data_IF_017646762566
#
_entry.id   IF_017646762566
#
_cell.length_a   1.000
_cell.length_b   1.000
_cell.length_c   1.000
_cell.angle_alpha   90.00
_cell.angle_beta   90.00
_cell.angle_gamma   90.00
#
_symmetry.space_group_name_H-M   'P 1'
#
loop_
_entity.id
_entity.type
_entity.pdbx_description
1 polymer ?
#
# COMPACT_ATOMS: atom_id res chain seq x y z
N UNK A 1 9.47 7.43 12.30
CA UNK A 1 8.29 6.24 12.83
C UNK A 1 7.34 7.55 11.91
N UNK A 2 6.55 5.68 11.28
CA UNK A 2 5.09 5.52 10.74
C UNK A 2 4.29 5.28 11.60
N UNK A 3 3.63 6.46 11.82
CA UNK A 3 2.57 5.53 13.27
C UNK A 3 1.44 4.50 12.92
N UNK A 4 0.85 5.20 11.57
CA UNK A 4 0.03 4.59 10.84
C UNK A 4 0.33 4.57 9.14
N UNK A 5 -0.15 3.46 8.51
CA UNK A 5 0.05 2.66 7.58
C UNK A 5 -0.72 1.96 7.10
N UNK A 6 -1.18 2.42 5.43
CA UNK A 6 -1.75 1.25 4.67
C UNK A 6 -0.90 0.05 4.21
N UNK A 7 0.57 0.07 4.09
CA UNK A 7 1.41 -0.90 3.55
C UNK A 7 1.16 -2.07 3.72
N UNK A 8 1.05 -2.97 2.87
CA UNK A 8 0.85 -4.28 2.96
C UNK A 8 2.07 -5.22 3.69
N UNK A 9 1.92 -5.60 4.81
CA UNK A 9 3.13 -6.18 6.06
C UNK A 9 3.59 -7.67 4.65
N UNK A 10 2.32 -8.30 3.87
CA UNK A 10 3.31 -9.14 2.82
C UNK A 10 4.86 -8.68 1.83
N UNK A 11 4.55 -7.26 1.87
CA UNK A 11 5.70 -6.72 0.76
C UNK A 11 7.39 -6.77 1.47
N UNK A 12 7.06 -6.65 2.91
CA UNK A 12 8.11 -6.89 3.75
C UNK A 12 8.50 -8.70 3.91
N UNK A 13 7.42 -9.40 4.89
CA UNK A 13 7.54 -10.73 4.30
C UNK A 13 8.31 -11.56 3.33
N UNK A 14 8.30 -11.02 1.88
CA UNK A 14 8.06 -11.80 1.01
C UNK A 14 9.80 -10.95 0.45
N UNK A 15 9.86 -9.80 0.66
CA UNK A 15 10.97 -8.62 0.07
C UNK A 15 11.17 -8.96 -1.61
N UNK A 16 10.18 -9.11 -1.61
CA UNK A 16 10.22 -9.51 -3.76
C UNK A 16 10.25 -7.86 -4.17
N UNK A 17 10.95 -8.11 -5.26
CA UNK A 17 10.65 -6.78 -6.69
C UNK A 17 9.22 -6.56 -6.73
N UNK A 18 8.69 -4.68 -7.42
CA UNK A 18 7.76 -4.72 -7.32
C UNK A 18 7.72 -4.83 -8.97
N UNK A 19 6.44 -5.51 -9.50
CA UNK A 19 6.21 -5.52 -11.08
C UNK A 19 6.28 -4.25 -11.95
N UNK A 20 5.81 -3.34 -11.19
CA UNK A 20 5.87 -2.33 -11.94
C UNK A 20 5.89 -1.19 -11.53
N UNK A 21 4.78 0.33 -12.23
CA UNK A 21 5.20 1.38 -11.32
C UNK A 21 3.62 1.48 -10.62
N UNK A 22 2.38 0.66 -11.07
CA UNK A 22 1.09 0.85 -11.04
C UNK A 22 1.13 0.17 -9.58
N UNK A 23 1.70 -0.53 -9.48
CA UNK A 23 1.69 -1.95 -7.79
C UNK A 23 1.56 -0.68 -6.79
N UNK A 24 2.77 -0.24 -6.66
CA UNK A 24 3.39 1.15 -5.33
C UNK A 24 2.58 1.66 -5.38
N UNK A 25 2.39 2.45 -6.47
CA UNK A 25 2.20 3.91 -6.62
C UNK A 25 0.69 4.57 -6.51
N UNK A 26 0.21 3.40 -7.39
CA UNK A 26 -1.47 3.99 -7.61
C UNK A 26 -2.40 3.13 -7.42
N UNK A 27 -2.43 1.51 -7.26
CA UNK A 27 -3.36 0.86 -7.09
C UNK A 27 -3.70 0.65 -5.27
N UNK A 28 -2.79 1.37 -4.21
CA UNK A 28 -3.11 0.77 -3.08
C UNK A 28 -3.28 2.39 -2.42
N UNK A 29 -3.36 3.32 -3.36
CA UNK A 29 -3.61 4.94 -2.70
C UNK A 29 -5.50 4.97 -2.85
N UNK A 30 -5.81 4.64 -1.97
CA UNK A 30 -7.15 5.16 -1.97
C UNK A 30 -7.57 6.72 -2.32
N UNK A 31 -6.82 7.69 -2.07
CA UNK A 31 -6.68 8.97 -2.50
C UNK A 31 -6.81 9.53 -4.13
N UNK A 32 -5.53 9.09 -4.43
CA UNK A 32 -5.32 8.49 -5.88
C UNK A 32 -7.10 8.44 -6.53
N UNK A 33 -7.04 7.16 -6.40
CA UNK A 33 -8.35 6.66 -7.22
C UNK A 33 -9.90 6.97 -6.93
N UNK A 34 -9.60 7.53 -5.49
CA UNK A 34 -11.09 7.82 -5.33
C UNK A 34 -11.37 9.66 -6.48
N UNK A 35 -10.06 10.55 -6.08
CA UNK A 35 -10.01 11.85 -7.17
C UNK A 35 -10.65 11.11 -8.48
N UNK A 36 -9.64 10.46 -9.41
CA UNK A 36 -9.78 9.55 -10.69
C UNK A 36 -11.39 9.35 -10.40
N UNK A 37 -11.76 8.30 -9.80
CA UNK A 37 -13.46 7.98 -9.74
C UNK A 37 -14.20 9.13 -9.94
N UNK A 38 -14.15 9.76 -8.90
CA UNK A 38 -15.08 10.91 -8.87
C UNK A 38 -14.87 11.85 -10.25
N UNK A 39 -14.17 11.81 -11.29
CA UNK A 39 -13.96 12.20 -12.77
C UNK A 39 -14.49 11.29 -13.85
N UNK A 40 -14.92 10.38 -13.01
CA UNK A 40 -15.77 9.10 -14.44
C UNK A 40 -15.11 7.74 -14.65
N UNK A 41 -13.28 7.87 -13.83
CA UNK A 41 -12.79 6.61 -14.34
C UNK A 41 -12.95 5.71 -13.71
N UNK A 42 -13.29 4.21 -14.96
CA UNK A 42 -13.40 3.39 -14.02
C UNK A 42 -12.80 2.36 -12.71
N UNK A 43 -12.99 1.61 -11.84
CA UNK A 43 -11.61 1.58 -10.71
C UNK A 43 -11.07 0.61 -11.52
N UNK A 44 -11.75 -0.81 -12.16
CA UNK A 44 -10.86 -1.52 -12.62
C UNK A 44 -10.07 -1.43 -13.75
N UNK A 45 -10.64 -0.31 -14.41
CA UNK A 45 -9.67 0.06 -15.60
C UNK A 45 -8.18 1.27 -14.85
N UNK A 46 -7.95 1.31 -13.39
CA UNK A 46 -7.42 1.69 -12.60
C UNK A 46 -6.26 0.95 -12.29
N UNK A 47 -6.74 -0.61 -12.14
CA UNK A 47 -5.83 -1.38 -11.38
C UNK A 47 -6.53 -2.08 -9.97
N UNK A 48 -7.50 -0.91 -9.85
CA UNK A 48 -8.18 -1.34 -8.33
C UNK A 48 -9.34 -3.15 -8.15
N UNK A 49 -8.79 -3.51 -7.86
CA UNK A 49 -9.35 -4.88 -7.58
C UNK A 49 -10.77 -4.54 -6.62
N UNK A 50 -11.87 -5.31 -7.09
CA UNK A 50 -13.49 -5.15 -6.14
C UNK A 50 -13.49 -6.32 -5.26
N UNK A 51 -14.51 -6.16 -4.70
CA UNK A 51 -15.00 -7.39 -3.60
C UNK A 51 -15.03 -8.93 -4.27
N UNK A 52 -15.51 -9.00 -6.08
CA UNK A 52 -15.05 -9.71 -7.56
C UNK A 52 -14.07 -10.31 -7.16
N UNK A 53 -13.32 -9.92 -7.19
CA UNK A 53 -11.82 -10.52 -7.22
C UNK A 53 -10.32 -9.22 -7.58
N UNK A 54 -9.40 -9.27 -7.69
CA UNK A 54 -8.36 -8.41 -8.07
C UNK A 54 -9.00 -8.11 -9.74
N UNK A 55 -8.74 -6.89 -10.42
CA UNK A 55 -8.13 -6.00 -11.47
C UNK A 55 -7.20 -6.80 -12.57
N UNK A 56 -7.91 -7.17 -13.71
CA UNK A 56 -7.26 -7.59 -15.06
C UNK A 56 -6.95 -6.36 -15.44
N UNK A 57 -7.10 -5.13 -15.25
CA UNK A 57 -6.50 -3.63 -16.00
C UNK A 57 -5.26 -4.02 -16.31
N UNK A 58 -4.74 -3.56 -17.63
CA UNK A 58 -3.16 -3.53 -18.01
C UNK A 58 -2.83 -2.44 -17.26
N UNK A 59 -1.50 -2.70 -16.48
CA UNK A 59 -0.88 -1.75 -15.31
C UNK A 59 -0.11 -0.68 -16.19
N UNK A 60 0.34 -0.58 -17.32
CA UNK A 60 0.49 0.70 -18.54
C UNK A 60 -0.46 1.52 -18.60
N UNK A 61 -1.58 1.00 -19.19
CA UNK A 61 -3.24 1.46 -19.51
C UNK A 61 -3.22 2.28 -17.99
N UNK A 62 -3.48 1.36 -17.67
CA UNK A 62 -4.12 2.22 -15.34
C UNK A 62 -3.14 3.54 -15.53
N UNK A 63 -1.83 3.48 -15.82
CA UNK A 63 -0.58 4.25 -15.13
C UNK A 63 -1.20 5.92 -16.30
N UNK A 64 -1.12 4.93 -17.69
CA UNK A 64 -1.32 6.30 -18.53
C UNK A 64 -2.83 7.31 -18.28
N UNK A 65 -4.18 6.21 -17.91
CA UNK A 65 -5.31 7.11 -17.24
C UNK A 65 -4.66 8.06 -15.87
N UNK A 66 -3.91 7.65 -15.28
CA UNK A 66 -3.69 8.52 -14.04
C UNK A 66 -2.73 9.41 -14.35
N UNK A 67 -1.97 9.73 -15.50
CA UNK A 67 -1.12 10.99 -15.69
C UNK A 67 -1.58 11.57 -16.68
N UNK A 68 -2.55 11.27 -17.87
CA UNK A 68 -3.30 11.71 -18.21
C UNK A 68 -4.25 12.75 -16.95
N UNK A 69 -4.73 12.51 -16.12
CA UNK A 69 -5.13 13.16 -15.21
C UNK A 69 -4.35 13.67 -14.16
N UNK A 70 -3.26 13.50 -14.01
CA UNK A 70 -2.64 13.98 -12.56
C UNK A 70 -2.80 15.16 -12.10
N UNK A 71 -3.21 16.51 -13.32
CA UNK A 71 -3.25 17.56 -13.32
C UNK A 71 -4.47 18.14 -12.12
N UNK A 72 -5.20 17.08 -11.84
CA UNK A 72 -6.05 16.92 -11.04
C UNK A 72 -5.91 16.84 -9.29
N UNK A 73 -4.95 16.65 -9.24
CA UNK A 73 -4.26 16.68 -7.78
C UNK A 73 -3.34 17.95 -7.73
N UNK A 74 -3.76 18.75 -8.66
CA UNK A 74 -2.44 20.42 -8.51
C UNK A 74 -3.10 20.89 -7.20
N UNK A 75 -2.36 21.32 -6.23
CA UNK A 75 -2.68 22.21 -4.97
C UNK A 75 -3.21 20.94 -3.84
N UNK A 76 -3.02 19.69 -3.81
CA UNK A 76 -3.31 18.76 -2.76
C UNK A 76 -1.65 17.84 -2.20
N UNK A 77 -2.02 17.38 -1.04
CA UNK A 77 -0.87 17.02 -1.05
C UNK A 77 -0.61 15.84 -1.53
N UNK A 78 -1.54 15.15 -2.28
CA UNK A 78 -1.12 14.05 -2.69
C UNK A 78 -0.51 14.41 -3.92
N UNK A 79 -0.33 15.55 -4.66
CA UNK A 79 0.54 16.41 -5.81
C UNK A 79 1.99 16.74 -5.43
N UNK A 80 2.18 17.13 -4.12
CA UNK A 80 3.44 17.60 -3.42
C UNK A 80 4.01 16.40 -3.31
N UNK A 81 3.92 15.70 -2.58
CA UNK A 81 4.11 14.11 -2.31
C UNK A 81 4.70 13.15 -3.03
N UNK A 82 3.70 13.46 -4.95
CA UNK A 82 4.03 12.18 -5.50
C UNK A 82 5.21 13.05 -6.43
N UNK A 83 5.13 14.30 -6.71
CA UNK A 83 6.25 15.04 -7.44
C UNK A 83 7.44 15.05 -6.58
N UNK A 84 8.14 14.92 -5.24
CA UNK A 84 8.52 14.82 -4.15
C UNK A 84 9.62 13.49 -4.51
N UNK A 85 8.24 12.32 -4.77
CA UNK A 85 8.86 10.88 -4.75
C UNK A 85 9.25 10.85 -6.21
N UNK A 86 9.25 11.52 -7.01
CA UNK A 86 8.79 10.99 -8.62
C UNK A 86 10.79 11.77 -9.02
N UNK A 87 10.63 13.40 -8.28
CA UNK A 87 11.94 13.50 -8.57
C UNK A 87 13.12 13.28 -7.52
N UNK A 88 12.88 12.92 -6.58
CA UNK A 88 13.68 12.56 -5.80
C UNK A 88 14.23 10.85 -5.16
N UNK A 89 13.29 9.92 -5.53
CA UNK A 89 13.54 8.95 -4.82
C UNK A 89 13.55 8.18 -6.75
N UNK A 90 12.88 8.77 -7.79
CA UNK A 90 13.27 8.23 -9.08
C UNK A 90 13.63 9.13 -10.13
N UNK A 91 14.62 10.57 -10.15
CA UNK A 91 15.07 11.01 -10.49
C UNK A 91 14.66 11.73 -11.66
N UNK A 92 13.40 11.85 -11.58
CA UNK A 92 12.64 12.25 -12.95
C UNK A 92 12.56 13.74 -12.53
N UNK A 93 12.76 14.20 -13.43
CA UNK A 93 12.80 15.71 -13.76
C UNK A 93 12.06 16.49 -14.20
N UNK A 94 11.05 15.49 -15.51
CA UNK A 94 10.18 16.34 -16.48
C UNK A 94 8.79 16.11 -15.66
N UNK A 95 7.91 17.24 -15.97
CA UNK A 95 6.59 17.02 -15.36
C UNK A 95 5.86 15.35 -16.30
N UNK A 96 5.07 15.13 -14.78
CA UNK A 96 3.79 14.05 -15.24
C UNK A 96 2.76 14.74 -15.82
N UNK A 97 2.94 13.82 -17.03
CA UNK A 97 1.19 14.64 -18.01
C UNK A 97 1.10 13.44 -19.26
N UNK A 98 0.16 13.32 -20.45
CA UNK A 98 -0.30 12.03 -20.85
C UNK A 98 1.03 11.94 -21.91
N UNK A 99 1.90 12.86 -22.06
CA UNK A 99 2.84 12.34 -23.15
C UNK A 99 4.08 11.99 -22.75
N UNK A 100 4.75 12.01 -21.03
CA UNK A 100 5.41 11.52 -20.67
C UNK A 100 5.15 9.72 -19.97
N UNK A 101 3.98 10.10 -19.88
CA UNK A 101 3.51 8.77 -19.17
C UNK A 101 4.78 7.72 -18.79
N UNK A 102 4.82 7.31 -20.53
CA UNK A 102 5.23 5.62 -20.28
C UNK A 102 6.92 6.03 -20.55
N UNK A 103 7.33 7.27 -20.38
CA UNK A 103 8.89 7.67 -19.81
C UNK A 103 8.57 7.34 -18.21
N UNK A 104 8.00 7.70 -17.16
CA UNK A 104 7.74 7.47 -15.88
C UNK A 104 7.29 6.01 -15.89
N UNK A 105 6.46 5.13 -16.75
CA UNK A 105 6.32 3.41 -16.42
C UNK A 105 7.77 3.05 -16.57
N UNK A 106 8.28 3.59 -17.51
CA UNK A 106 9.55 2.73 -17.65
C UNK A 106 10.54 2.83 -16.87
N UNK A 107 11.54 3.98 -16.54
CA UNK A 107 11.95 4.72 -15.43
C UNK A 107 11.96 4.03 -14.81
N UNK A 108 10.72 3.92 -13.94
CA UNK A 108 10.28 3.63 -12.36
C UNK A 108 10.53 2.32 -12.43
N UNK A 109 9.67 1.47 -13.19
CA UNK A 109 9.44 0.11 -13.52
C UNK A 109 10.90 -0.61 -13.80
N UNK A 110 12.37 -0.10 -14.28
CA UNK A 110 13.58 -0.17 -14.43
C UNK A 110 13.75 -0.20 -12.89
N UNK A 111 13.87 0.86 -12.06
CA UNK A 111 14.41 0.74 -10.41
C UNK A 111 13.49 -0.21 -10.07
N UNK A 112 12.20 -0.25 -9.89
CA UNK A 112 11.56 -1.48 -8.85
C UNK A 112 11.89 -2.83 -9.46
N UNK A 113 12.72 -2.95 -10.21
CA UNK A 113 13.28 -4.39 -10.73
C UNK A 113 14.85 -4.62 -9.78
N UNK A 114 15.31 -3.30 -9.45
CA UNK A 114 16.67 -3.24 -8.82
C UNK A 114 16.69 -3.58 -7.39
N UNK A 115 17.53 -4.07 -6.96
CA UNK A 115 17.67 -4.91 -5.30
C UNK A 115 17.27 -3.38 -4.10
N UNK A 116 18.02 -1.99 -4.79
CA UNK A 116 17.79 -0.94 -3.97
C UNK A 116 16.52 -0.32 -4.00
N UNK A 117 15.96 -0.85 -4.74
CA UNK A 117 13.73 -0.29 -4.55
C UNK A 117 13.31 -1.77 -3.64
N UNK A 118 14.03 -2.52 -3.02
CA UNK A 118 13.40 -4.04 -2.76
C UNK A 118 12.29 -3.08 -1.30
N UNK A 119 11.00 -3.63 -0.85
CA UNK A 119 10.48 -3.36 0.51
C UNK A 119 11.70 -3.03 1.57
N UNK A 120 12.40 -3.55 1.90
CA UNK A 120 13.47 -3.90 2.99
C UNK A 120 14.64 -2.95 2.51
N UNK A 121 15.18 -2.73 1.32
CA UNK A 121 16.24 -1.82 0.99
C UNK A 121 15.29 -0.18 1.13
N UNK A 122 14.15 -0.12 0.85
CA UNK A 122 13.32 1.03 0.81
C UNK A 122 13.26 1.40 2.35
N UNK A 123 13.26 1.12 3.37
CA UNK A 123 12.55 1.27 4.82
C UNK A 123 14.22 1.57 5.18
N UNK A 124 15.13 1.02 4.96
CA UNK A 124 16.38 1.40 5.03
C UNK A 124 16.56 2.63 4.78
N UNK A 125 16.92 2.99 3.39
CA UNK A 125 16.99 3.80 2.17
C UNK A 125 16.37 5.38 2.90
N UNK A 126 15.06 4.99 3.26
CA UNK A 126 14.39 5.98 4.32
C UNK A 126 14.67 6.40 5.55
N UNK A 127 15.05 5.18 6.03
CA UNK A 127 15.95 5.80 7.76
C UNK A 127 14.62 5.53 8.19
N UNK A 128 14.11 4.69 7.96
CA UNK A 128 12.14 3.95 9.07
C UNK A 128 13.27 3.47 9.89
N UNK A 129 12.70 3.95 11.44
CA UNK A 129 13.08 3.10 12.91
C UNK A 129 11.96 2.25 12.71
N UNK A 130 10.64 2.40 12.46
CA UNK A 130 9.51 1.69 12.74
C UNK A 130 8.14 1.74 11.81
N UNK A 131 7.66 0.86 11.45
CA UNK A 131 6.19 1.43 10.16
C UNK A 131 5.51 0.83 11.29
N UNK A 132 4.11 1.47 10.99
CA UNK A 132 2.77 0.82 11.69
C UNK A 132 1.62 -0.12 10.50
N UNK A 133 1.84 -1.34 10.63
CA UNK A 133 1.15 -1.43 9.24
C UNK A 133 -0.98 -1.76 10.31
N UNK A 134 -1.56 -1.92 9.56
CA UNK A 134 -3.15 -1.89 10.24
C UNK A 134 -3.84 -3.02 10.23
N UNK A 135 -3.89 -4.02 10.68
CA UNK A 135 -4.44 -5.17 10.61
C UNK A 135 -5.99 -5.66 11.34
N UNK A 136 -6.88 -5.92 10.83
CA UNK A 136 -8.03 -6.54 12.09
C UNK A 136 -8.17 -7.32 13.37
N UNK A 137 -8.32 -7.10 14.64
CA UNK A 137 -7.88 -7.54 15.66
C UNK A 137 -8.38 -9.05 15.71
N UNK A 138 -8.89 -10.04 13.97
CA UNK A 138 -9.11 -11.31 14.17
C UNK A 138 -7.94 -11.75 12.89
N UNK A 139 -7.02 -11.01 12.63
CA UNK A 139 -5.51 -11.42 11.89
C UNK A 139 -5.01 -12.54 12.25
N UNK A 140 -4.08 -13.17 11.32
CA UNK A 140 -3.46 -14.25 12.48
C UNK A 140 -2.42 -14.02 12.41
N UNK A 141 -1.59 -12.42 11.49
CA UNK A 141 -0.66 -11.96 11.48
C UNK A 141 0.84 -12.51 10.91
N UNK A 142 0.45 -13.97 9.88
CA UNK A 142 1.07 -14.66 9.41
C UNK A 142 2.75 -13.67 8.56
N UNK A 143 1.91 -12.52 7.96
CA UNK A 143 3.33 -12.25 7.46
C UNK A 143 4.17 -11.31 8.63
N UNK A 144 3.67 -10.38 9.77
CA UNK A 144 4.53 -10.18 10.73
C UNK A 144 5.51 -10.80 11.23
N UNK A 145 4.67 -12.70 11.60
CA UNK A 145 5.77 -13.56 12.10
C UNK A 145 6.99 -14.42 10.87
N UNK A 146 6.42 -14.14 9.67
CA UNK A 146 7.24 -14.14 8.77
C UNK A 146 8.67 -13.02 8.69
N UNK A 147 7.96 -11.52 9.12
CA UNK A 147 9.18 -10.69 9.10
C UNK A 147 10.28 -10.95 10.48
N UNK A 148 9.56 -11.52 10.91
CA UNK A 148 10.05 -11.41 12.91
C UNK A 148 10.98 -12.93 12.70
N UNK A 149 10.77 -13.45 12.20
CA UNK A 149 11.55 -15.01 11.84
C UNK A 149 12.94 -14.88 10.70
N UNK A 150 12.77 -13.66 9.64
CA UNK A 150 13.84 -13.44 8.44
C UNK A 150 15.05 -13.58 9.37
N UNK A 151 14.71 -12.50 10.45
CA UNK A 151 16.92 -12.41 10.98
C UNK A 151 16.43 -10.52 10.13
N UNK A 152 15.59 -9.90 9.56
CA UNK A 152 15.86 -9.07 9.04
C UNK A 152 16.01 -7.73 10.65
N UNK A 153 16.51 -6.85 10.58
CA UNK A 153 16.50 -5.66 11.35
C UNK A 153 15.23 -4.90 11.13
N UNK A 154 14.72 -4.36 10.64
CA UNK A 154 13.57 -3.48 10.66
C UNK A 154 12.10 -3.73 11.37
N UNK A 155 11.37 -2.63 12.01
CA UNK A 155 10.67 -3.12 12.99
C UNK A 155 9.05 -2.54 12.55
N UNK A 156 8.55 -3.83 11.58
CA UNK A 156 7.49 -3.78 11.00
C UNK A 156 6.40 -4.32 12.13
N UNK A 157 5.05 -3.42 13.12
CA UNK A 157 4.41 -3.66 14.42
C UNK A 157 2.98 -3.43 13.75
N UNK A 158 1.73 -4.02 14.28
CA UNK A 158 0.51 -3.87 13.84
C UNK A 158 0.41 -2.81 14.61
N UNK A 159 -0.70 -1.94 13.98
CA UNK A 159 -1.82 -1.14 15.17
C UNK A 159 -3.33 -2.19 14.91
N UNK A 160 -3.69 -1.61 16.06
CA UNK A 160 -5.01 -2.35 16.32
C UNK A 160 -6.13 -1.56 15.77
N UNK A 161 -6.59 -2.22 15.06
CA UNK A 161 -8.13 -1.94 14.33
C UNK A 161 -9.70 -2.53 14.40
N UNK A 162 -10.35 -2.19 15.09
CA UNK A 162 -11.35 -2.95 15.81
C UNK A 162 -12.57 -3.15 15.22
N UNK A 163 -12.45 -2.31 13.76
CA UNK A 163 -13.81 -1.96 12.83
C UNK A 163 -14.90 -3.45 12.97
N UNK A 164 -14.11 -4.47 12.93
CA UNK A 164 -14.98 -5.57 12.51
C UNK A 164 -15.47 -6.24 14.32
N UNK A 165 -15.05 -6.00 15.34
CA UNK A 165 -15.37 -6.63 16.56
C UNK A 165 -16.19 -5.02 17.19
N UNK A 166 -16.56 -4.11 17.20
CA UNK A 166 -16.99 -2.91 17.72
C UNK A 166 -18.48 -1.87 17.09
N UNK A 167 -18.81 -2.71 15.45
CA UNK A 167 -19.69 -2.25 15.06
C UNK A 167 -20.57 -2.95 14.57
N UNK A 168 -21.72 -3.62 15.47
CA UNK A 168 -22.76 -4.73 15.13
C UNK A 168 -23.41 -4.72 13.77
N UNK A 169 -23.52 -3.53 13.32
CA UNK A 169 -24.36 -3.72 11.52
C UNK A 169 -23.48 -4.54 10.82
N UNK A 170 -21.82 -4.34 11.16
CA UNK A 170 -21.14 -4.80 10.07
C UNK A 170 -21.20 -6.43 9.90
N UNK A 171 -21.19 -6.75 8.99
CA UNK A 171 -21.69 -8.12 8.19
C UNK A 171 -20.79 -9.30 9.06
N UNK A 172 -20.18 -9.33 9.31
CA UNK A 172 -18.92 -10.12 10.24
C UNK A 172 -18.74 -10.10 11.91
N UNK A 173 -19.58 -9.06 12.16
CA UNK A 173 -19.37 -8.73 13.64
C UNK A 173 -19.45 -9.77 14.28
N UNK A 174 -20.52 -10.66 14.79
CA UNK A 174 -20.84 -11.85 15.05
C UNK A 174 -19.25 -12.92 14.98
N UNK A 175 -19.25 -13.30 13.95
CA UNK A 175 -17.81 -14.13 13.88
C UNK A 175 -16.67 -13.68 14.44
N UNK A 176 -16.32 -12.46 14.01
CA UNK A 176 -15.32 -11.60 14.38
C UNK A 176 -15.45 -11.85 15.84
N UNK A 177 -16.55 -11.57 16.63
CA UNK A 177 -16.21 -11.54 18.08
C UNK A 177 -15.77 -12.80 18.80
N UNK A 178 -16.86 -13.97 18.10
CA UNK A 178 -16.49 -14.77 18.78
C UNK A 178 -15.13 -15.56 18.13
N UNK A 179 -14.20 -15.25 17.30
CA UNK A 179 -12.88 -15.20 16.77
C UNK A 179 -12.00 -14.67 18.12
N UNK A 180 -12.34 -13.55 17.71
CA UNK A 180 -11.46 -12.58 19.22
C UNK A 180 -11.75 -12.89 20.88
N UNK A 181 -12.86 -14.07 20.77
CA UNK A 181 -12.90 -14.71 22.27
C UNK A 181 -11.89 -15.43 21.87
N UNK A 182 -12.08 -16.27 21.18
CA UNK A 182 -11.11 -17.79 21.03
C UNK A 182 -9.53 -17.37 20.80
N UNK A 183 -9.01 -15.94 20.48
CA UNK A 183 -7.43 -16.21 20.50
C UNK A 183 -7.43 -15.38 22.10
N UNK A 184 -8.30 -14.64 22.83
CA UNK A 184 -8.22 -13.80 23.86
C UNK A 184 -7.76 -15.21 24.72
N UNK A 185 -8.74 -16.26 25.10
CA UNK A 185 -8.42 -17.20 25.58
C UNK A 185 -6.97 -18.00 25.16
N UNK A 186 -6.77 -18.03 23.95
CA UNK A 186 -6.13 -18.67 23.47
C UNK A 186 -4.71 -17.73 23.72
N UNK A 187 -4.67 -16.64 23.87
CA UNK A 187 -3.33 -15.98 24.22
C UNK A 187 -3.61 -14.84 25.26
N UNK A 188 -4.06 -15.20 26.72
CA UNK A 188 -4.46 -14.53 27.78
C UNK A 188 -3.47 -13.18 27.99
N UNK A 189 -3.92 -12.11 27.88
CA UNK A 189 -3.61 -10.77 27.95
C UNK A 189 -2.17 -10.74 28.93
N UNK A 190 -1.39 -10.69 29.33
CA UNK A 190 -0.40 -10.06 30.61
C UNK A 190 -1.02 -9.16 30.78
N UNK A 191 -1.31 -8.70 32.28
CA UNK A 191 -2.00 -7.34 32.59
C UNK A 191 -0.12 -6.85 32.13
N UNK A 192 -0.43 -5.36 31.94
CA UNK A 192 0.48 -4.38 31.92
C UNK A 192 0.96 -3.82 33.62
#
# INVERSE_FOLDING_TARGET
LSPHGHTDPQWFAADAAFGNATEPLLAPDHYLFRMLYSQGLDLNELGVGSRRGPSNANPREAWRKFAANFYLFNGTPSWLWLNYVFAKVFDLSVRLEASTADHYFDVIGEKLATPAFRPRALFERFNIEVLATTESPVDTLDHHHKIQNSGWKGRVVTAYRPDAVIDPEHEQFKDALTRLRELIDRYPLRGV
#
